data_IF_484369905531
#
_entry.id   IF_484369905531
#
_cell.length_a   1.000
_cell.length_b   1.000
_cell.length_c   1.000
_cell.angle_alpha   90.00
_cell.angle_beta   90.00
_cell.angle_gamma   90.00
#
_symmetry.space_group_name_H-M   'P 1'
#
loop_
_entity.id
_entity.type
_entity.pdbx_description
1 polymer ?
#
# COMPACT_ATOMS: atom_id res chain seq x y z
N UNK A 1 8.09 12.86 -8.98
CA UNK A 1 6.94 13.19 -9.37
C UNK A 1 7.12 13.81 -10.87
N UNK A 2 7.75 14.49 -11.00
CA UNK A 2 7.66 15.24 -12.28
C UNK A 2 7.48 14.58 -13.71
N UNK A 3 7.95 13.39 -14.35
CA UNK A 3 7.37 13.01 -15.57
C UNK A 3 5.93 12.08 -15.48
N UNK A 4 5.60 11.62 -14.11
CA UNK A 4 4.15 11.42 -14.31
C UNK A 4 3.18 12.37 -14.58
N UNK A 5 3.44 13.69 -13.99
CA UNK A 5 2.29 14.65 -14.24
C UNK A 5 2.95 14.90 -15.70
N UNK A 6 4.07 15.05 -16.40
CA UNK A 6 4.29 15.53 -17.98
C UNK A 6 3.94 14.51 -18.93
N UNK A 7 3.18 12.99 -18.31
CA UNK A 7 2.86 11.82 -18.53
C UNK A 7 1.30 12.30 -18.92
N UNK A 8 0.56 12.73 -17.95
CA UNK A 8 -0.58 13.48 -17.32
C UNK A 8 -0.96 14.41 -18.11
N UNK A 9 -0.41 15.39 -18.35
CA UNK A 9 -0.72 16.24 -19.58
C UNK A 9 -0.98 15.65 -20.87
N UNK A 10 0.14 15.05 -21.11
CA UNK A 10 -0.07 13.90 -22.55
C UNK A 10 -1.41 13.48 -22.36
N UNK A 11 -1.67 12.87 -22.11
CA UNK A 11 -2.86 12.23 -22.01
C UNK A 11 -4.08 12.37 -21.47
N UNK A 12 -4.06 14.10 -21.18
CA UNK A 12 -5.25 14.27 -20.23
C UNK A 12 -6.28 14.70 -20.97
N UNK A 13 -6.48 14.45 -22.31
CA UNK A 13 -7.61 14.98 -23.39
C UNK A 13 -8.01 13.53 -23.97
N UNK A 14 -8.80 13.58 -23.54
CA UNK A 14 -9.85 12.16 -24.72
C UNK A 14 -9.39 12.18 -26.23
N UNK A 15 -8.66 11.42 -26.72
CA UNK A 15 -8.32 11.26 -28.22
C UNK A 15 -7.79 9.39 -28.43
N UNK A 16 -8.42 8.94 -27.71
CA UNK A 16 -8.22 7.11 -27.63
C UNK A 16 -8.01 6.80 -26.91
N UNK A 17 -6.92 7.16 -25.89
CA UNK A 17 -5.69 6.57 -25.07
C UNK A 17 -6.45 5.92 -23.76
N UNK A 18 -6.26 5.10 -23.15
CA UNK A 18 -6.79 4.44 -21.94
C UNK A 18 -6.50 5.37 -20.87
N UNK A 19 -7.09 4.80 -19.43
CA UNK A 19 -7.15 6.03 -18.35
C UNK A 19 -5.32 5.69 -18.43
N UNK A 20 -4.92 6.39 -17.80
CA UNK A 20 -3.02 6.56 -17.68
C UNK A 20 -2.82 5.39 -16.87
N UNK A 21 -3.38 4.77 -15.69
CA UNK A 21 -2.71 4.05 -14.96
C UNK A 21 -2.32 2.50 -15.58
N UNK A 22 -3.03 2.67 -17.37
CA UNK A 22 -3.30 1.43 -18.19
C UNK A 22 -2.46 1.82 -19.29
N UNK A 23 -1.70 2.85 -19.45
CA UNK A 23 -0.72 3.32 -20.98
C UNK A 23 0.45 2.84 -20.14
N UNK A 24 1.42 2.69 -21.19
CA UNK A 24 2.65 2.72 -21.21
C UNK A 24 3.04 4.15 -20.71
N UNK A 25 3.23 4.60 -19.16
CA UNK A 25 4.14 5.55 -18.83
C UNK A 25 5.26 5.71 -17.48
N UNK A 26 5.40 4.14 -17.50
CA UNK A 26 6.41 3.89 -15.89
C UNK A 26 5.68 3.99 -15.22
N UNK A 27 4.48 3.57 -15.09
CA UNK A 27 3.57 3.41 -13.90
C UNK A 27 3.27 1.91 -13.83
N UNK A 28 3.64 1.44 -12.75
CA UNK A 28 3.44 0.08 -12.33
C UNK A 28 2.00 0.22 -10.96
N UNK A 29 1.09 -0.28 -11.21
CA UNK A 29 -0.40 -0.22 -10.45
C UNK A 29 0.08 -0.88 -9.10
N UNK A 30 0.00 -0.01 -7.77
CA UNK A 30 1.08 -0.32 -6.68
C UNK A 30 0.18 -1.81 -5.74
N UNK A 31 0.69 -2.02 -5.19
CA UNK A 31 0.36 -3.12 -4.35
C UNK A 31 -0.96 -2.32 -3.30
N UNK A 32 -1.27 -2.77 -2.73
CA UNK A 32 -2.56 -2.32 -1.52
C UNK A 32 -1.78 -2.88 0.06
N UNK A 33 -2.05 -1.55 0.95
CA UNK A 33 -1.35 -2.07 2.33
C UNK A 33 -2.37 -2.67 2.97
N UNK A 34 -1.67 -4.02 3.55
CA UNK A 34 -2.89 -4.71 4.54
C UNK A 34 -3.89 -3.84 4.74
N UNK A 35 -3.20 -3.00 6.14
CA UNK A 35 -3.31 -1.85 7.63
C UNK A 35 -4.66 -1.04 7.21
N UNK A 36 -4.50 -0.43 6.33
CA UNK A 36 -4.97 0.77 6.20
C UNK A 36 -5.63 1.02 4.84
N UNK A 37 -5.54 -0.50 3.89
CA UNK A 37 -6.27 -0.13 2.33
C UNK A 37 -6.10 0.65 1.37
N UNK A 38 -5.14 1.63 1.45
CA UNK A 38 -4.33 2.37 0.73
C UNK A 38 -2.81 2.32 -0.05
N UNK A 39 -3.05 2.27 -1.42
CA UNK A 39 -1.94 1.71 -2.38
C UNK A 39 -0.37 2.28 -1.75
N UNK A 40 0.21 0.97 -2.00
CA UNK A 40 1.78 1.55 -1.51
C UNK A 40 2.49 1.99 -2.51
N UNK A 41 2.49 3.41 -2.50
CA UNK A 41 2.94 4.37 -3.89
C UNK A 41 4.47 4.67 -3.89
N UNK A 42 5.21 4.35 -2.51
CA UNK A 42 6.39 4.62 -2.44
C UNK A 42 6.79 3.46 -2.13
N UNK A 43 7.72 3.02 -3.15
CA UNK A 43 8.45 1.78 -3.10
C UNK A 43 9.31 1.37 -2.26
N UNK A 44 10.17 2.82 -1.67
CA UNK A 44 11.36 2.48 -0.59
C UNK A 44 10.85 2.63 0.72
N UNK A 45 9.27 2.91 0.53
CA UNK A 45 8.51 2.51 2.04
C UNK A 45 7.79 1.17 2.20
N UNK A 46 7.55 0.90 1.54
CA UNK A 46 7.24 -0.73 0.91
C UNK A 46 7.59 -1.87 2.00
N UNK A 47 7.12 -2.45 2.89
CA UNK A 47 7.37 -3.49 3.52
C UNK A 47 6.65 -4.41 2.88
N UNK A 48 7.05 -5.99 2.78
CA UNK A 48 6.32 -7.01 2.77
C UNK A 48 6.83 -8.14 3.86
N UNK A 49 5.59 -8.53 4.75
CA UNK A 49 6.14 -9.84 5.47
C UNK A 49 5.34 -10.79 5.31
N UNK A 50 5.33 -11.91 5.91
CA UNK A 50 4.75 -13.04 6.17
C UNK A 50 4.12 -13.65 7.53
N UNK A 51 2.56 -12.51 7.27
CA UNK A 51 2.00 -12.93 8.80
C UNK A 51 0.84 -13.74 9.00
N UNK A 52 0.55 -14.61 9.31
CA UNK A 52 -0.83 -15.69 10.09
C UNK A 52 -0.32 -16.78 8.69
N UNK A 53 0.58 -17.15 8.30
CA UNK A 53 1.18 -18.01 7.30
C UNK A 53 0.75 -16.85 5.46
N UNK A 54 -0.07 -15.45 5.77
CA UNK A 54 -0.01 -14.96 4.46
C UNK A 54 0.98 -13.90 4.14
N UNK A 55 1.18 -13.77 2.54
CA UNK A 55 2.35 -12.71 2.49
C UNK A 55 1.48 -11.39 2.64
N UNK A 56 1.53 -10.82 3.12
CA UNK A 56 0.89 -9.11 2.95
C UNK A 56 1.55 -8.17 2.91
N UNK A 57 1.33 -7.20 2.16
CA UNK A 57 1.90 -5.66 1.71
C UNK A 57 1.75 -4.22 2.82
N UNK A 58 2.59 -3.74 2.85
CA UNK A 58 2.38 -2.77 3.93
C UNK A 58 2.55 -1.39 2.92
N UNK A 59 2.34 -0.30 3.17
CA UNK A 59 2.88 0.77 2.73
C UNK A 59 4.15 1.63 3.55
N UNK A 60 4.12 1.53 4.56
CA UNK A 60 4.65 1.45 5.46
C UNK A 60 5.09 0.91 6.84
N UNK A 61 6.46 1.07 7.44
CA UNK A 61 6.73 0.43 8.63
C UNK A 61 5.61 0.16 9.84
N UNK A 62 5.29 1.71 10.51
CA UNK A 62 4.25 1.99 11.32
C UNK A 62 2.94 0.71 10.96
N UNK A 63 2.44 0.82 9.41
CA UNK A 63 1.49 -0.30 9.54
C UNK A 63 1.38 -1.87 9.21
N UNK A 64 3.02 -2.31 8.93
CA UNK A 64 3.56 -3.11 9.30
C UNK A 64 3.25 -3.44 10.64
N UNK A 65 3.63 -3.16 11.63
CA UNK A 65 3.93 -2.83 13.05
C UNK A 65 2.44 -3.23 13.67
N UNK A 66 1.74 -2.46 13.40
CA UNK A 66 0.29 -2.36 14.00
C UNK A 66 -0.66 -3.90 13.56
N UNK A 67 0.18 -4.46 12.21
CA UNK A 67 -0.54 -5.54 11.71
C UNK A 67 0.26 -6.86 12.50
N UNK A 68 1.84 -6.80 12.59
CA UNK A 68 2.39 -8.13 12.20
C UNK A 68 2.88 -7.88 14.22
N UNK A 69 2.35 -7.08 15.05
CA UNK A 69 2.53 -6.84 16.41
C UNK A 69 2.00 -6.17 17.20
N UNK A 70 1.03 -5.16 16.98
CA UNK A 70 0.54 -4.13 18.05
C UNK A 70 -0.83 -4.53 18.75
N UNK A 71 -1.61 -5.39 17.24
CA UNK A 71 -2.91 -5.56 17.74
C UNK A 71 -2.85 -7.43 17.97
N UNK A 72 -2.03 -8.06 17.89
CA UNK A 72 -2.12 -9.25 18.49
C UNK A 72 -3.19 -9.74 19.60
N UNK A 73 -3.32 -10.46 20.17
CA UNK A 73 -4.12 -11.00 21.21
C UNK A 73 -3.41 -10.58 22.46
N UNK A 74 -2.31 -10.79 22.57
CA UNK A 74 -1.22 -10.24 23.64
C UNK A 74 -0.41 -9.07 23.24
N UNK A 75 -0.20 -8.02 23.75
CA UNK A 75 0.95 -6.85 23.54
C UNK A 75 1.42 -6.76 25.04
N UNK A 76 3.11 -6.55 25.09
CA UNK A 76 4.01 -6.23 26.24
C UNK A 76 3.32 -6.98 27.47
N UNK A 77 2.97 -8.15 27.19
CA UNK A 77 2.20 -8.94 28.41
C UNK A 77 1.18 -8.38 29.31
N UNK A 78 0.48 -7.84 28.00
CA UNK A 78 -0.83 -7.60 28.39
C UNK A 78 -2.00 -7.89 27.52
N UNK A 79 -3.46 -8.37 27.38
CA UNK A 79 -4.59 -8.25 26.80
C UNK A 79 -4.33 -7.06 25.98
N UNK A 80 -4.75 -7.43 24.50
CA UNK A 80 -4.23 -5.87 23.07
C UNK A 80 -6.26 -5.45 23.96
N UNK A 81 -6.37 -4.17 23.94
CA UNK A 81 -8.08 -3.94 24.27
C UNK A 81 -8.57 -4.21 22.95
N UNK A 82 -10.01 -4.25 22.71
CA UNK A 82 -11.30 -4.84 21.75
C UNK A 82 -10.95 -3.88 20.43
N UNK A 83 -10.14 -3.55 20.32
CA UNK A 83 -9.44 -2.63 19.12
C UNK A 83 -9.70 -4.01 18.42
N UNK A 84 -10.31 -3.92 17.04
CA UNK A 84 -10.34 -5.05 15.62
C UNK A 84 -9.49 -5.73 15.83
N UNK A 85 -9.73 -7.19 15.63
CA UNK A 85 -8.59 -8.14 15.57
C UNK A 85 -8.79 -7.58 13.94
N UNK A 86 -7.28 -7.24 13.16
CA UNK A 86 -7.15 -7.05 11.67
C UNK A 86 -6.68 -8.60 11.01
#
# INVERSE_FOLDING_TARGET
>A
YGKWWENYNRLSTPNGHNPIALEDVDYVYPHRCWTCMVPCLIREDMVMEKVDGQWRTYCSEPCRWTDAEAFRPTYQGRETPNMGRL
#
